data_IF_461937009355
#
_entry.id   IF_461937009355
#
_cell.length_a   1.000
_cell.length_b   1.000
_cell.length_c   1.000
_cell.angle_alpha   90.00
_cell.angle_beta   90.00
_cell.angle_gamma   90.00
#
_symmetry.space_group_name_H-M   'P 1'
#
loop_
_entity.id
_entity.type
_entity.pdbx_description
1 polymer ?
#
# COMPACT_ATOMS: atom_id res chain seq x y z
N UNK A 1 13.33 21.24 -17.50
CA UNK A 1 12.10 20.72 -16.98
C UNK A 1 12.05 19.17 -16.69
N UNK A 2 12.31 19.33 -14.52
CA UNK A 2 12.21 18.56 -14.20
C UNK A 2 11.34 16.91 -14.42
N UNK A 3 11.74 15.72 -14.76
CA UNK A 3 11.08 14.96 -15.43
C UNK A 3 10.20 14.29 -13.68
N UNK A 4 8.85 15.16 -13.74
CA UNK A 4 7.98 14.30 -12.63
C UNK A 4 7.88 12.63 -12.72
N UNK A 5 8.48 11.99 -11.50
CA UNK A 5 8.24 10.36 -12.34
C UNK A 5 7.17 10.36 -10.93
N UNK A 6 5.62 10.33 -11.95
CA UNK A 6 4.60 9.31 -11.29
C UNK A 6 4.52 8.23 -11.18
N UNK A 7 5.78 7.02 -12.10
CA UNK A 7 5.52 6.13 -11.43
C UNK A 7 5.72 5.06 -9.65
N UNK A 8 5.77 6.35 -9.30
CA UNK A 8 6.13 5.95 -7.67
C UNK A 8 4.76 6.58 -6.98
N UNK A 9 3.52 7.45 -7.40
CA UNK A 9 2.51 7.34 -6.59
C UNK A 9 1.68 6.52 -7.37
N UNK A 10 1.77 6.51 -8.75
CA UNK A 10 0.85 5.48 -8.97
C UNK A 10 1.14 3.70 -8.68
N UNK A 11 2.75 3.57 -8.07
CA UNK A 11 2.36 2.19 -7.39
C UNK A 11 1.93 2.04 -6.16
N UNK A 12 1.95 3.39 -5.19
CA UNK A 12 1.69 3.37 -3.81
C UNK A 12 -0.01 3.19 -3.98
N UNK A 13 -0.07 3.64 -4.53
CA UNK A 13 -1.58 3.77 -4.93
C UNK A 13 -2.77 2.14 -5.40
N UNK A 14 -1.81 1.79 -6.42
CA UNK A 14 -1.83 0.49 -6.61
C UNK A 14 -1.71 -0.98 -5.73
N UNK A 15 -0.32 -0.64 -4.82
CA UNK A 15 0.12 -1.41 -3.94
C UNK A 15 -1.20 -1.38 -2.55
N UNK A 16 -2.00 -0.17 -1.92
CA UNK A 16 -3.06 0.24 -1.18
C UNK A 16 -4.44 -0.68 -1.77
N UNK A 17 -4.39 -0.41 -3.21
CA UNK A 17 -6.12 -1.46 -3.24
C UNK A 17 -6.12 -2.59 -3.88
N UNK A 18 -4.32 -3.32 -4.13
CA UNK A 18 -4.11 -4.71 -3.72
C UNK A 18 -4.18 -5.54 -2.14
N UNK A 19 -3.38 -4.46 -1.58
CA UNK A 19 -3.73 -5.02 -0.32
C UNK A 19 -4.91 -5.31 0.77
N UNK A 20 -5.91 -3.94 0.04
CA UNK A 20 -7.10 -4.10 0.55
C UNK A 20 -7.82 -5.65 0.05
N UNK A 21 -8.04 -5.35 -1.35
CA UNK A 21 -8.39 -6.94 -2.12
C UNK A 21 -8.35 -7.94 -1.46
N UNK A 22 -6.79 -8.17 -1.24
CA UNK A 22 -6.10 -9.65 -0.94
C UNK A 22 -6.70 -9.70 0.23
N UNK A 23 -6.89 -8.27 1.11
CA UNK A 23 -7.08 -8.63 2.68
C UNK A 23 -8.43 -9.22 2.95
N UNK A 24 -9.16 -8.53 2.45
CA UNK A 24 -11.12 -8.66 2.18
C UNK A 24 -10.67 -10.28 2.10
N UNK A 25 -10.44 -10.63 0.10
CA UNK A 25 -10.55 -12.05 -0.04
C UNK A 25 -10.39 -13.27 1.17
N UNK A 26 -9.06 -12.52 1.77
CA UNK A 26 -8.15 -13.50 2.45
C UNK A 26 -9.05 -13.65 4.13
N UNK A 27 -9.68 -12.28 4.50
CA UNK A 27 -10.58 -12.56 5.46
C UNK A 27 -12.05 -13.32 5.47
N UNK A 28 -12.98 -13.39 4.25
CA UNK A 28 -13.40 -13.73 3.45
C UNK A 28 -13.31 -16.04 3.65
N UNK A 29 -12.74 -15.75 3.15
CA UNK A 29 -11.77 -17.26 2.76
C UNK A 29 -11.63 -17.99 4.42
N UNK A 30 -11.71 -17.11 5.17
CA UNK A 30 -11.15 -17.65 6.73
C UNK A 30 -12.31 -17.67 7.54
N UNK A 31 -13.46 -17.53 6.60
CA UNK A 31 -14.70 -17.43 7.45
C UNK A 31 -15.38 -16.21 7.63
N UNK A 32 -14.72 -15.23 7.40
CA UNK A 32 -15.26 -13.82 8.19
C UNK A 32 -16.22 -13.41 7.19
N UNK A 33 -17.68 -12.47 8.15
CA UNK A 33 -18.58 -12.10 6.84
C UNK A 33 -18.05 -10.41 6.17
N UNK A 34 -18.72 -10.48 4.95
CA UNK A 34 -18.03 -9.79 4.31
C UNK A 34 -18.46 -7.66 4.82
N UNK A 35 -19.23 -7.89 5.57
CA UNK A 35 -19.08 -6.55 6.03
C UNK A 35 -17.79 -6.08 7.21
N UNK A 36 -17.51 -7.26 8.10
CA UNK A 36 -15.92 -6.78 8.97
C UNK A 36 -14.88 -7.09 8.52
N UNK A 37 -14.92 -8.49 7.09
CA UNK A 37 -13.95 -8.18 6.24
C UNK A 37 -13.11 -7.07 5.61
N UNK A 38 -13.87 -6.41 4.76
CA UNK A 38 -13.96 -4.87 4.15
C UNK A 38 -13.34 -3.94 5.12
N UNK A 39 -13.98 -3.91 6.43
CA UNK A 39 -13.32 -2.67 7.58
C UNK A 39 -11.64 -3.09 7.55
N UNK A 40 -11.62 -4.63 7.73
CA UNK A 40 -10.07 -4.68 8.34
C UNK A 40 -8.92 -4.66 7.11
N UNK A 41 -9.62 -4.73 5.76
CA UNK A 41 -9.39 -4.52 4.44
C UNK A 41 -8.95 -3.18 4.40
N UNK A 42 -9.98 -2.23 4.73
CA UNK A 42 -9.64 -1.12 4.36
C UNK A 42 -8.37 -0.38 5.45
N UNK A 43 -8.68 -1.28 6.83
CA UNK A 43 -7.71 -0.60 7.95
C UNK A 43 -5.94 -1.37 7.46
N UNK A 44 -6.16 -2.23 6.96
CA UNK A 44 -4.90 -2.74 6.12
C UNK A 44 -4.29 -2.28 5.05
N UNK A 45 -4.86 -1.57 4.30
CA UNK A 45 -4.91 -0.83 3.11
C UNK A 45 -3.99 0.79 3.48
N UNK A 46 -4.86 1.33 4.29
CA UNK A 46 -4.20 2.81 4.87
C UNK A 46 -2.58 2.52 5.95
N UNK A 47 -2.61 1.06 6.49
CA UNK A 47 -1.43 0.88 6.94
C UNK A 47 -0.42 0.45 5.80
N UNK A 48 -0.70 0.00 4.96
CA UNK A 48 0.77 -0.40 3.85
C UNK A 48 0.50 0.71 2.92
N UNK A 49 -0.36 1.22 2.95
CA UNK A 49 0.05 3.03 2.14
C UNK A 49 0.80 3.43 2.78
N UNK A 50 0.88 3.91 4.17
CA UNK A 50 1.82 4.51 4.72
C UNK A 50 3.09 3.62 5.55
N UNK A 51 3.28 2.32 5.23
CA UNK A 51 4.42 1.51 5.21
C UNK A 51 5.13 1.94 3.68
N UNK A 52 4.38 1.66 2.96
CA UNK A 52 5.37 2.08 1.34
C UNK A 52 5.35 3.36 0.98
N UNK A 53 4.83 4.19 1.28
CA UNK A 53 5.47 5.69 1.36
C UNK A 53 6.73 6.04 2.33
N UNK A 54 6.52 5.75 3.79
CA UNK A 54 7.65 5.64 4.08
C UNK A 54 8.80 5.29 3.76
N UNK A 55 8.83 3.65 3.04
CA UNK A 55 9.65 3.18 2.51
C UNK A 55 10.17 3.93 1.43
N UNK A 56 9.03 4.44 0.29
CA UNK A 56 9.60 5.17 -0.93
C UNK A 56 10.63 6.01 -0.26
N UNK A 57 9.96 6.85 0.66
CA UNK A 57 11.35 8.27 1.39
C UNK A 57 12.26 7.98 1.36
N UNK A 58 12.36 6.87 2.30
CA UNK A 58 13.69 6.30 3.21
C UNK A 58 14.25 5.94 1.98
N UNK A 59 14.15 5.16 1.09
CA UNK A 59 15.25 5.18 0.09
C UNK A 59 15.64 5.99 -0.98
N UNK A 60 15.41 7.76 -0.48
CA UNK A 60 15.59 8.77 -0.69
C UNK A 60 16.70 9.45 -0.50
N UNK A 61 17.12 8.69 0.64
CA UNK A 61 18.04 9.52 1.90
C UNK A 61 19.20 8.53 2.03
N UNK A 62 19.57 7.87 0.74
CA UNK A 62 21.18 7.26 0.76
C UNK A 62 21.66 8.76 -0.01
N UNK A 63 22.70 9.31 0.82
CA UNK A 63 23.39 10.29 0.37
C UNK A 63 24.19 9.43 -0.87
N UNK A 64 24.54 9.71 -1.95
CA UNK A 64 25.12 9.02 -3.14
C UNK A 64 26.35 9.60 -2.67
N UNK A 65 27.32 8.88 -1.36
CA UNK A 65 27.98 8.64 -1.27
C UNK A 65 28.89 7.57 -2.52
N UNK A 66 29.79 8.09 -3.63
CA UNK A 66 30.91 6.89 -4.13
C UNK A 66 30.58 7.18 -5.46
#
# INVERSE_FOLDING_TARGET
MRKYNFVRPVLLIVTALLVRSIVTNACILLGMEAEPASSVGFMAMIVAAFVIFSRMNKNRRKPSDK
#
